data_IF_841015825550
#
_entry.id   IF_841015825550
#
_cell.length_a   1.000
_cell.length_b   1.000
_cell.length_c   1.000
_cell.angle_alpha   90.00
_cell.angle_beta   90.00
_cell.angle_gamma   90.00
#
_symmetry.space_group_name_H-M   'P 1'
#
loop_
_entity.id
_entity.type
_entity.pdbx_description
1 polymer ?
#
# COMPACT_ATOMS: atom_id res chain seq x y z
N UNK A 1 -18.98 -17.73 -22.78
CA UNK A 1 -18.83 -18.20 -21.42
C UNK A 1 -17.63 -17.21 -20.73
N UNK A 2 -18.24 -16.17 -20.13
CA UNK A 2 -17.07 -15.93 -19.70
C UNK A 2 -16.46 -16.34 -18.49
N UNK A 3 -15.43 -16.77 -18.07
CA UNK A 3 -14.70 -16.98 -16.63
C UNK A 3 -14.20 -15.82 -16.38
N UNK A 4 -14.99 -15.46 -15.31
CA UNK A 4 -14.72 -14.17 -14.13
C UNK A 4 -13.14 -15.03 -14.02
N UNK A 5 -12.24 -14.53 -14.03
CA UNK A 5 -10.91 -15.08 -13.30
C UNK A 5 -10.63 -14.02 -12.14
N UNK A 6 -10.99 -14.88 -11.29
CA UNK A 6 -11.01 -14.30 -10.07
C UNK A 6 -9.76 -13.52 -9.49
N UNK A 7 -9.64 -12.46 -9.35
CA UNK A 7 -8.51 -11.68 -8.80
C UNK A 7 -8.31 -11.99 -7.74
N UNK A 8 -6.77 -12.43 -7.59
CA UNK A 8 -6.13 -12.59 -6.41
C UNK A 8 -6.11 -11.59 -5.70
N UNK A 9 -6.68 -11.63 -4.09
CA UNK A 9 -7.11 -10.67 -3.05
C UNK A 9 -5.32 -10.61 -2.11
N UNK A 10 -4.95 -9.35 -1.77
CA UNK A 10 -3.68 -9.49 -1.53
C UNK A 10 -4.20 -8.24 -0.86
N UNK A 11 -3.72 -8.21 0.48
CA UNK A 11 -3.64 -7.08 1.72
C UNK A 11 -1.89 -6.77 1.82
N UNK A 12 -1.49 -5.66 1.78
CA UNK A 12 -0.19 -4.96 1.55
C UNK A 12 0.16 -4.26 2.85
N UNK A 13 1.29 -4.50 3.61
CA UNK A 13 1.62 -3.53 4.66
C UNK A 13 2.39 -1.62 3.58
N UNK A 14 1.70 -0.67 3.92
CA UNK A 14 2.07 0.45 3.45
C UNK A 14 3.13 1.36 4.30
N UNK A 15 4.17 1.22 4.33
CA UNK A 15 4.67 2.35 5.05
C UNK A 15 5.27 3.53 4.86
N UNK A 16 5.04 3.54 3.23
CA UNK A 16 5.37 4.97 3.14
C UNK A 16 6.96 4.96 2.41
N UNK A 17 7.60 4.14 2.46
CA UNK A 17 9.02 3.93 2.20
C UNK A 17 8.97 3.66 0.33
N UNK A 18 10.07 3.77 -0.10
CA UNK A 18 9.93 3.18 -1.42
C UNK A 18 9.77 1.64 -1.91
N UNK A 19 9.99 1.09 -1.06
CA UNK A 19 10.37 -0.47 -1.15
C UNK A 19 8.43 -0.60 -0.96
N UNK A 20 7.82 -0.45 0.11
CA UNK A 20 6.78 -1.16 0.14
C UNK A 20 5.54 0.03 -0.90
N UNK A 21 6.04 1.13 -1.36
CA UNK A 21 5.27 1.29 -2.48
C UNK A 21 5.33 0.99 -3.97
N UNK A 22 6.98 0.25 -4.10
CA UNK A 22 7.02 -0.53 -5.16
C UNK A 22 6.33 -1.66 -5.42
N UNK A 23 6.48 -2.18 -4.27
CA UNK A 23 5.96 -3.84 -3.72
C UNK A 23 4.28 -3.43 -4.27
N UNK A 24 3.65 -2.50 -3.51
CA UNK A 24 2.08 -2.32 -3.56
C UNK A 24 2.23 -2.18 -5.57
N UNK A 25 2.57 -1.23 -6.27
CA UNK A 25 2.32 -0.81 -7.63
C UNK A 25 3.07 -2.38 -8.53
N UNK A 26 3.81 -3.05 -7.84
CA UNK A 26 4.01 -4.16 -8.97
C UNK A 26 3.27 -5.47 -8.28
N UNK A 27 2.68 -5.30 -7.71
CA UNK A 27 1.29 -6.56 -7.34
C UNK A 27 0.02 -5.78 -8.13
N UNK A 28 0.01 -4.48 -8.32
CA UNK A 28 -1.56 -4.26 -8.68
C UNK A 28 -1.25 -4.33 -10.94
N UNK A 29 0.34 -3.98 -10.89
CA UNK A 29 0.33 -4.47 -12.58
C UNK A 29 0.56 -6.05 -12.91
N UNK A 30 0.50 -6.50 -11.82
CA UNK A 30 0.36 -8.44 -12.08
C UNK A 30 -1.35 -8.58 -12.20
N UNK A 31 -1.57 -7.82 -11.82
CA UNK A 31 -3.60 -7.86 -11.83
C UNK A 31 -4.20 -8.42 -10.40
N UNK A 32 -3.13 -8.19 -9.52
CA UNK A 32 -3.98 -8.40 -8.27
C UNK A 32 -4.39 -7.21 -7.68
N UNK A 33 -5.70 -8.12 -6.82
CA UNK A 33 -6.62 -6.94 -6.12
C UNK A 33 -5.90 -6.56 -4.87
N UNK A 34 -5.31 -5.03 -4.98
CA UNK A 34 -4.37 -5.12 -3.36
C UNK A 34 -5.13 -3.82 -2.69
N UNK A 35 -5.32 -4.44 -1.08
CA UNK A 35 -5.71 -3.70 0.05
C UNK A 35 -4.60 -2.75 0.46
N UNK A 36 -4.20 -2.08 0.61
CA UNK A 36 -2.88 -1.49 1.31
C UNK A 36 -3.92 -0.82 2.62
N UNK A 37 -2.56 -1.25 3.81
CA UNK A 37 -2.90 -1.01 5.50
C UNK A 37 -2.09 -0.45 5.73
N UNK A 38 -1.74 0.59 6.32
CA UNK A 38 -1.08 1.43 6.95
C UNK A 38 -1.12 1.27 8.68
N UNK A 39 0.10 0.84 9.70
CA UNK A 39 -0.01 1.24 11.05
C UNK A 39 0.49 2.21 11.15
N UNK A 40 -0.40 3.17 12.18
CA UNK A 40 0.17 4.17 12.91
C UNK A 40 0.94 3.16 14.37
N UNK A 41 1.96 3.64 14.52
CA UNK A 41 2.51 3.34 15.86
C UNK A 41 2.69 4.73 17.03
N UNK A 42 2.23 4.65 18.01
CA UNK A 42 2.34 5.34 19.20
C UNK A 42 3.84 5.94 19.45
N UNK A 43 4.82 5.89 19.18
CA UNK A 43 6.41 6.09 18.38
C UNK A 43 6.98 6.25 17.73
N UNK A 44 6.23 6.23 16.40
CA UNK A 44 6.28 7.00 14.99
C UNK A 44 4.95 7.92 14.76
N UNK A 45 4.97 8.77 15.23
CA UNK A 45 4.33 10.30 14.50
C UNK A 45 4.99 10.07 12.73
N UNK A 46 3.68 9.28 11.74
CA UNK A 46 4.07 9.91 10.55
C UNK A 46 4.61 11.36 9.88
N UNK A 47 4.48 12.77 11.07
CA UNK A 47 4.94 13.81 11.37
C UNK A 47 5.98 13.80 11.65
N UNK A 48 6.94 13.24 11.24
CA UNK A 48 8.72 13.89 10.75
C UNK A 48 9.01 14.68 10.36
N UNK A 49 7.80 15.92 10.68
CA UNK A 49 8.53 17.37 10.23
C UNK A 49 8.34 17.37 9.08
N UNK A 50 8.61 16.92 7.85
CA UNK A 50 8.98 16.64 6.64
C UNK A 50 9.17 15.38 5.51
N UNK A 51 8.89 13.98 6.52
CA UNK A 51 9.36 12.98 6.15
C UNK A 51 8.50 11.69 6.60
N UNK A 52 8.83 10.43 5.49
CA UNK A 52 7.66 9.05 5.73
C UNK A 52 6.85 9.17 6.20
N UNK A 53 5.32 9.15 5.54
CA UNK A 53 4.30 8.88 6.24
C UNK A 53 3.13 9.74 5.53
N UNK A 54 3.26 11.36 5.31
CA UNK A 54 2.85 12.45 4.36
C UNK A 54 2.30 11.79 2.93
N UNK A 55 2.61 11.42 2.17
CA UNK A 55 2.39 10.75 1.03
C UNK A 55 0.63 9.52 1.42
N UNK A 56 0.91 8.65 1.78
CA UNK A 56 0.08 7.56 2.37
C UNK A 56 -1.63 8.18 2.56
N UNK A 57 -1.28 9.37 3.75
CA UNK A 57 -3.01 10.07 4.00
C UNK A 57 -3.67 10.79 2.99
N UNK A 58 -2.82 11.01 1.71
CA UNK A 58 -2.80 12.26 0.68
C UNK A 58 -3.29 10.99 -0.36
N UNK A 59 -2.82 9.53 -0.18
CA UNK A 59 -2.73 9.29 -1.70
C UNK A 59 -3.73 7.43 -1.45
N UNK A 60 -4.07 6.98 -0.48
CA UNK A 60 -5.37 6.14 0.26
C UNK A 60 -6.17 6.72 -0.10
#
# INVERSE_FOLDING_TARGET
MTEKQEQKKVVALLSGGLDSTLAVKTMQKQGFEVSAVAIKTPFCDFDCGRGCGFEIRERA
#
